data_IF_560740563910
#
_entry.id   IF_560740563910
#
_cell.length_a   1.000
_cell.length_b   1.000
_cell.length_c   1.000
_cell.angle_alpha   90.00
_cell.angle_beta   90.00
_cell.angle_gamma   90.00
#
_symmetry.space_group_name_H-M   'P 1'
#
loop_
_entity.id
_entity.type
_entity.pdbx_description
1 polymer ?
#
# COMPACT_ATOMS: atom_id res chain seq x y z
N UNK A 1 10.09 -15.57 -5.26
CA UNK A 1 9.34 -14.33 -5.36
C UNK A 1 8.62 -14.75 -6.15
N UNK A 2 8.64 -15.57 -7.39
CA UNK A 2 6.98 -16.46 -7.93
C UNK A 2 6.30 -17.14 -7.52
N UNK A 3 6.56 -17.61 -5.97
CA UNK A 3 4.95 -18.09 -4.86
C UNK A 3 4.04 -16.93 -4.70
N UNK A 4 4.37 -15.95 -4.44
CA UNK A 4 4.09 -15.13 -3.98
C UNK A 4 2.83 -14.39 -5.20
N UNK A 5 3.37 -13.92 -6.48
CA UNK A 5 2.74 -13.62 -6.98
C UNK A 5 1.88 -14.66 -7.55
N UNK A 6 2.39 -15.89 -8.13
CA UNK A 6 1.07 -17.19 -8.11
C UNK A 6 0.35 -17.06 -6.86
N UNK A 7 0.31 -16.83 -5.86
CA UNK A 7 -0.70 -16.84 -5.00
C UNK A 7 -1.51 -15.48 -4.88
N UNK A 8 -1.10 -14.57 -5.12
CA UNK A 8 -1.96 -13.52 -5.66
C UNK A 8 -2.44 -12.99 -6.73
N UNK A 9 -2.41 -14.04 -7.80
CA UNK A 9 -2.77 -13.96 -8.53
C UNK A 9 -4.57 -15.06 -8.30
N UNK A 10 -4.38 -15.95 -7.83
CA UNK A 10 -5.40 -16.77 -7.70
C UNK A 10 -6.74 -15.53 -6.98
N UNK A 11 -6.41 -14.71 -6.09
CA UNK A 11 -7.74 -14.23 -5.44
C UNK A 11 -8.42 -13.10 -6.39
N UNK A 12 -7.81 -13.03 -7.73
CA UNK A 12 -8.99 -12.62 -9.15
C UNK A 12 -9.33 -11.29 -8.42
N UNK A 13 -8.60 -10.70 -7.09
CA UNK A 13 -9.26 -9.30 -6.91
C UNK A 13 -7.89 -8.22 -7.23
N UNK A 14 -8.19 -7.16 -6.83
CA UNK A 14 -7.72 -6.05 -6.66
C UNK A 14 -6.93 -5.94 -5.43
N UNK A 15 -5.42 -5.88 -5.15
CA UNK A 15 -4.63 -5.90 -4.13
C UNK A 15 -4.44 -4.09 -3.74
N UNK A 16 -4.60 -4.42 -2.34
CA UNK A 16 -4.27 -3.44 -1.39
C UNK A 16 -3.37 -3.30 -0.58
N UNK A 17 -2.36 -1.76 -0.81
CA UNK A 17 -1.35 -2.08 -0.23
C UNK A 17 -1.14 -1.21 1.36
N UNK A 18 -0.88 -1.51 2.34
CA UNK A 18 -1.58 -0.78 3.24
C UNK A 18 0.27 -0.11 4.27
N UNK A 19 0.76 0.97 4.17
CA UNK A 19 1.81 1.33 5.01
C UNK A 19 1.27 1.16 6.49
N UNK A 20 2.41 1.11 7.47
CA UNK A 20 1.98 1.83 8.80
C UNK A 20 1.30 3.01 8.93
N UNK A 21 0.71 3.39 10.15
CA UNK A 21 0.15 4.56 10.83
C UNK A 21 0.84 5.95 10.33
N UNK A 22 0.69 6.88 10.29
CA UNK A 22 1.50 7.93 9.86
C UNK A 22 2.75 7.56 8.99
N UNK A 23 2.83 6.81 7.82
CA UNK A 23 3.55 6.72 7.25
C UNK A 23 4.24 7.49 6.84
N UNK A 24 5.84 7.22 6.93
CA UNK A 24 7.12 8.07 6.41
C UNK A 24 7.46 8.08 5.04
N UNK A 25 8.72 8.38 4.58
CA UNK A 25 9.29 7.98 2.88
C UNK A 25 9.33 6.62 2.41
N UNK A 26 10.04 6.07 3.45
CA UNK A 26 10.68 4.61 3.13
C UNK A 26 8.89 3.99 3.18
N UNK A 27 8.11 3.75 4.39
CA UNK A 27 6.78 3.19 3.67
C UNK A 27 6.15 3.74 2.75
N UNK A 28 6.06 5.24 1.97
CA UNK A 28 5.19 5.10 1.20
C UNK A 28 6.37 4.80 -0.34
N UNK A 29 7.76 4.86 -0.34
CA UNK A 29 8.72 4.11 -1.18
C UNK A 29 8.58 2.77 -1.40
N UNK A 30 8.25 1.79 -0.18
CA UNK A 30 8.16 0.83 -0.37
C UNK A 30 6.86 0.30 -1.02
N UNK A 31 5.83 1.04 -0.55
CA UNK A 31 4.88 0.74 -1.09
C UNK A 31 4.31 1.32 -2.97
N UNK A 32 4.83 1.96 -3.40
CA UNK A 32 4.86 2.47 -4.61
C UNK A 32 5.90 1.35 -5.28
N UNK A 33 6.94 0.89 -4.39
CA UNK A 33 8.21 0.05 -5.56
C UNK A 33 7.03 -1.12 -5.67
N UNK A 34 6.62 -1.52 -4.84
CA UNK A 34 5.31 -3.00 -4.23
C UNK A 34 4.51 -2.67 -5.40
N UNK A 35 3.89 -1.35 -6.03
CA UNK A 35 3.02 -1.29 -6.70
C UNK A 35 3.37 -1.39 -8.17
N UNK A 36 4.31 -0.76 -8.19
CA UNK A 36 4.97 -1.14 -9.49
C UNK A 36 5.48 -2.38 -10.07
N UNK A 37 5.99 -3.17 -8.87
CA UNK A 37 5.95 -4.21 -9.09
C UNK A 37 5.04 -5.49 -9.36
N UNK A 38 3.65 -5.24 -8.88
CA UNK A 38 2.58 -5.98 -8.85
C UNK A 38 2.28 -5.62 -10.72
N UNK A 39 2.51 -4.18 -11.31
CA UNK A 39 2.10 -4.38 -12.28
C UNK A 39 2.96 -4.41 -13.18
N UNK A 40 3.75 -4.53 -13.12
CA UNK A 40 4.79 -5.45 -14.11
C UNK A 40 4.09 -6.92 -14.24
N UNK A 41 3.46 -7.68 -12.82
CA UNK A 41 3.19 -8.89 -13.15
C UNK A 41 1.40 -8.58 -14.13
N UNK A 42 1.19 -8.09 -13.97
CA UNK A 42 -0.50 -7.75 -14.60
C UNK A 42 -1.61 -7.74 -13.50
N UNK A 43 -0.93 -7.44 -11.94
CA UNK A 43 -1.76 -7.44 -10.76
C UNK A 43 -1.98 -5.35 -10.57
N UNK A 44 -3.26 -5.03 -9.84
CA UNK A 44 -3.64 -3.99 -10.02
C UNK A 44 -3.66 -4.07 -8.28
N UNK A 45 -3.50 -2.68 -8.03
CA UNK A 45 -2.94 -2.19 -6.70
C UNK A 45 -3.48 -1.11 -6.38
N UNK A 46 -4.28 -0.60 -5.19
CA UNK A 46 -4.71 0.58 -4.68
C UNK A 46 -3.75 0.71 -3.20
N UNK A 47 -3.11 2.13 -3.13
CA UNK A 47 -2.15 1.96 -1.84
C UNK A 47 -2.83 3.15 -0.86
N UNK A 48 -2.83 2.52 -0.24
CA UNK A 48 -3.39 2.99 1.93
C UNK A 48 -3.01 3.47 2.72
N UNK A 49 -3.25 4.24 3.46
CA UNK A 49 -2.67 4.81 4.80
C UNK A 49 -3.49 5.23 5.93
N UNK A 50 -3.18 4.90 7.09
CA UNK A 50 -4.04 5.12 8.72
C UNK A 50 -3.24 6.80 8.99
N UNK A 51 -4.11 7.77 9.83
CA UNK A 51 -3.36 8.68 10.65
C UNK A 51 -3.15 9.74 9.54
N UNK A 52 -2.29 10.95 9.71
CA UNK A 52 -1.72 12.16 9.09
C UNK A 52 -0.52 11.81 8.12
N UNK A 53 -0.49 12.42 6.85
CA UNK A 53 0.80 12.58 5.77
C UNK A 53 0.75 13.92 6.66
N UNK A 54 2.33 14.01 6.26
CA UNK A 54 2.78 15.24 6.79
C UNK A 54 2.56 16.43 5.89
N UNK A 55 2.59 17.56 5.86
CA UNK A 55 2.63 18.06 4.58
C UNK A 55 3.84 18.24 3.57
N UNK A 56 4.29 18.15 3.99
CA UNK A 56 6.15 18.05 3.49
C UNK A 56 5.93 16.82 2.54
N UNK A 57 5.92 15.77 3.58
CA UNK A 57 5.43 14.44 2.42
C UNK A 57 4.80 14.60 0.98
N UNK A 58 3.42 15.14 1.38
CA UNK A 58 2.40 15.60 0.62
C UNK A 58 2.59 16.54 -0.86
N UNK A 59 3.19 17.09 -0.50
CA UNK A 59 3.38 18.46 -1.00
C UNK A 59 4.84 18.53 -2.21
N UNK A 60 5.34 17.95 -1.93
CA UNK A 60 6.89 17.74 -2.66
C UNK A 60 6.98 15.83 -2.65
N UNK A 61 7.11 15.02 -2.22
CA UNK A 61 7.01 13.48 -2.47
C UNK A 61 5.95 12.48 -3.66
N UNK A 62 4.70 13.11 -2.54
CA UNK A 62 3.38 12.34 -3.45
C UNK A 62 3.45 13.16 -4.84
N UNK A 63 3.76 13.97 -4.80
CA UNK A 63 3.41 14.80 -6.29
C UNK A 63 4.51 14.38 -7.36
N UNK A 64 5.68 14.34 -7.08
CA UNK A 64 6.89 13.77 -7.84
C UNK A 64 6.69 12.17 -8.28
N UNK A 65 5.93 11.18 -7.12
CA UNK A 65 5.52 10.08 -7.74
C UNK A 65 4.51 9.61 -8.83
N UNK A 66 3.74 10.64 -8.95
CA UNK A 66 2.04 10.91 -9.01
C UNK A 66 1.55 9.58 -8.66
N UNK A 67 2.11 9.31 -7.04
CA UNK A 67 1.20 8.41 -6.66
C UNK A 67 -0.04 8.83 -5.56
N UNK A 68 -1.04 7.76 -6.21
CA UNK A 68 -2.67 7.98 -5.77
C UNK A 68 -2.46 6.77 -3.96
N UNK A 69 -2.42 8.05 -3.08
CA UNK A 69 -2.50 7.39 -2.02
C UNK A 69 -3.64 7.57 -1.05
N UNK A 70 -4.51 6.69 -0.31
CA UNK A 70 -6.21 6.84 -0.55
C UNK A 70 -6.30 6.63 1.32
N UNK A 71 -7.24 7.05 2.27
CA UNK A 71 -7.11 6.88 3.50
C UNK A 71 -7.40 5.93 3.68
N UNK A 72 -7.27 4.61 4.53
CA UNK A 72 -7.61 3.24 4.87
C UNK A 72 -9.33 3.47 4.94
N UNK A 73 -9.90 4.32 5.84
CA UNK A 73 -11.19 3.81 6.24
C UNK A 73 -12.11 4.54 4.77
N UNK A 74 -11.19 5.26 3.60
CA UNK A 74 -11.92 5.24 2.53
C UNK A 74 -11.60 3.90 1.51
N UNK A 75 -11.10 3.23 1.72
CA UNK A 75 -11.14 2.18 0.76
C UNK A 75 -10.61 0.37 1.11
N UNK A 76 -10.55 0.48 2.47
CA UNK A 76 -10.28 -0.99 3.40
C UNK A 76 -12.05 -1.27 2.90
N UNK A 77 -12.29 -2.53 2.49
CA UNK A 77 -13.06 -3.37 2.08
C UNK A 77 -12.72 -4.61 2.30
N UNK A 78 -13.36 -5.47 3.65
CA UNK A 78 -13.12 -6.90 3.74
C UNK A 78 -12.54 -8.04 2.68
N UNK A 79 -12.89 -7.14 1.53
CA UNK A 79 -12.63 -8.56 0.42
C UNK A 79 -11.98 -8.67 -0.29
N UNK A 80 -10.68 -7.47 -0.75
CA UNK A 80 -9.32 -7.42 -1.22
C UNK A 80 -8.32 -7.99 -0.54
N UNK A 81 -7.18 -8.52 -1.15
CA UNK A 81 -6.14 -9.24 -0.09
C UNK A 81 -5.23 -8.05 0.32
N UNK A 82 -5.19 -7.84 1.70
CA UNK A 82 -4.00 -6.69 2.49
C UNK A 82 -2.85 -7.04 2.09
N UNK A 83 -1.49 -6.34 1.35
CA UNK A 83 0.10 -6.34 1.68
C UNK A 83 0.48 -5.20 2.26
N UNK A 84 0.81 -5.59 3.63
CA UNK A 84 1.32 -4.71 4.73
C UNK A 84 3.07 -4.50 4.46
N UNK A 85 3.07 -2.98 4.38
CA UNK A 85 4.34 -2.58 4.14
C UNK A 85 4.84 -2.48 5.16
N UNK A 86 6.27 -2.03 5.61
CA UNK A 86 7.38 -1.51 6.42
C UNK A 86 6.55 -1.52 8.30
N UNK A 87 6.09 -2.48 8.18
CA UNK A 87 5.33 -2.66 9.63
C UNK A 87 5.28 -4.42 9.98
N UNK A 88 4.01 -4.69 10.65
CA UNK A 88 3.94 -6.07 11.54
C UNK A 88 2.18 -5.74 11.55
N UNK A 89 1.39 -6.51 10.56
CA UNK A 89 0.00 -6.92 11.34
C UNK A 89 -0.23 -6.85 13.10
N UNK A 90 0.68 -7.01 13.81
CA UNK A 90 0.39 -7.69 14.87
C UNK A 90 0.98 -6.82 16.04
N UNK A 91 1.65 -5.69 15.49
CA UNK A 91 2.36 -5.02 16.71
C UNK A 91 1.73 -3.50 16.88
N UNK A 92 0.12 -3.34 16.44
CA UNK A 92 -1.11 -2.55 17.19
C UNK A 92 -0.05 -0.93 16.45
N UNK A 93 0.49 -0.86 15.29
CA UNK A 93 0.69 0.76 14.69
C UNK A 93 0.07 0.25 13.03
N UNK A 94 -0.91 -0.43 12.91
CA UNK A 94 -1.39 -0.90 11.93
C UNK A 94 -2.98 -0.96 12.33
N UNK A 95 -3.67 0.16 11.60
CA UNK A 95 -5.20 0.22 11.66
C UNK A 95 -5.80 -0.73 10.52
N UNK A 96 -6.82 -1.51 11.26
CA UNK A 96 -7.63 -2.36 10.40
C UNK A 96 -9.27 -2.03 10.43
#
# INVERSE_FOLDING_TARGET
MESLIRKLKREKKSLLIQTHDFPDYDAIAAAYSLSVFLSHYGLSSDICYAGKIPVFVRDGFLRSLELDLYPVNAVLDQERPVLVVDTNPYTGNLTH
#
